data_IF_930709654627
#
_entry.id   IF_930709654627
#
_cell.length_a   1.000
_cell.length_b   1.000
_cell.length_c   1.000
_cell.angle_alpha   90.00
_cell.angle_beta   90.00
_cell.angle_gamma   90.00
#
_symmetry.space_group_name_H-M   'P 1'
#
loop_
_entity.id
_entity.type
_entity.pdbx_description
1 polymer ?
#
# COMPACT_ATOMS: atom_id res chain seq x y z
N UNK A 1 -0.71 -1.83 2.03
CA UNK A 1 -0.40 -0.96 1.01
C UNK A 1 -1.16 0.11 0.73
N UNK A 2 -2.52 -0.17 1.03
CA UNK A 2 -3.56 0.74 0.88
C UNK A 2 -3.40 2.22 1.49
N UNK A 3 -3.06 2.14 2.57
CA UNK A 3 -3.03 3.75 3.49
C UNK A 3 -1.79 4.64 2.61
N UNK A 4 -0.63 4.10 1.64
CA UNK A 4 0.22 4.80 0.80
C UNK A 4 -0.45 5.20 -0.03
N UNK A 5 -1.32 4.31 -0.91
CA UNK A 5 -2.12 4.87 -2.09
C UNK A 5 -3.07 6.29 -1.36
N UNK A 6 -3.60 6.10 -0.50
CA UNK A 6 -4.49 6.94 -0.12
C UNK A 6 -3.84 8.53 0.53
N UNK A 7 -2.40 8.04 1.07
CA UNK A 7 -1.65 9.23 1.29
C UNK A 7 -0.92 9.88 0.03
N UNK A 8 -0.46 9.36 -0.96
CA UNK A 8 -0.36 9.70 -2.28
C UNK A 8 -1.71 10.10 -3.00
N UNK A 9 -3.05 10.33 -2.08
CA UNK A 9 -4.02 10.41 -3.08
C UNK A 9 -4.29 10.06 -4.31
N UNK A 10 -3.51 8.80 -4.82
CA UNK A 10 -4.18 7.78 -6.11
C UNK A 10 -5.42 7.29 -6.18
N UNK A 11 -5.90 7.43 -4.95
CA UNK A 11 -7.61 7.44 -5.07
C UNK A 11 -8.29 8.59 -6.01
N UNK A 12 -8.04 9.73 -5.48
CA UNK A 12 -8.35 10.59 -6.02
C UNK A 12 -7.90 11.06 -7.74
N UNK A 13 -7.04 10.25 -8.49
CA UNK A 13 -6.66 10.05 -9.83
C UNK A 13 -6.72 8.56 -10.35
N UNK A 14 -7.23 7.44 -9.58
CA UNK A 14 -7.64 6.45 -10.11
C UNK A 14 -9.23 6.68 -11.39
N UNK A 15 -8.74 6.27 -12.18
CA UNK A 15 -10.24 6.11 -13.36
C UNK A 15 -10.60 4.77 -13.04
N UNK A 16 -11.92 4.75 -12.71
CA UNK A 16 -13.08 3.82 -12.35
C UNK A 16 -14.22 3.30 -13.29
N UNK A 17 -14.62 2.55 -13.54
CA UNK A 17 -15.91 2.51 -14.46
C UNK A 17 -17.20 2.88 -13.59
N UNK A 18 -17.96 2.91 -14.04
CA UNK A 18 -18.92 3.48 -12.90
C UNK A 18 -19.75 2.08 -12.08
N UNK A 19 -19.75 1.30 -12.40
CA UNK A 19 -19.69 0.33 -11.72
C UNK A 19 -19.23 -0.01 -10.14
N UNK A 20 -17.63 0.03 -10.76
CA UNK A 20 -16.84 0.12 -9.56
C UNK A 20 -16.59 1.24 -8.80
N UNK A 21 -16.90 2.32 -9.45
CA UNK A 21 -16.96 3.40 -8.91
C UNK A 21 -18.29 3.40 -7.33
N UNK A 22 -19.46 2.75 -7.95
CA UNK A 22 -20.45 2.79 -7.05
C UNK A 22 -20.42 1.53 -6.26
N UNK A 23 -20.16 0.78 -6.44
CA UNK A 23 -19.69 -0.34 -5.27
C UNK A 23 -18.69 -0.06 -4.36
N UNK A 24 -18.03 1.13 -4.62
CA UNK A 24 -17.20 1.64 -3.18
C UNK A 24 -15.66 1.50 -3.53
N UNK A 25 -15.31 1.12 -5.18
CA UNK A 25 -13.91 0.31 -5.36
C UNK A 25 -13.16 1.38 -5.15
N UNK A 26 -13.15 2.68 -5.12
CA UNK A 26 -12.15 3.97 -5.20
C UNK A 26 -11.71 3.86 -3.18
N UNK A 27 -12.43 3.37 -2.16
CA UNK A 27 -12.05 2.99 -1.05
C UNK A 27 -11.53 1.63 -0.60
N UNK A 28 -11.81 0.71 -1.87
CA UNK A 28 -11.22 -0.47 -1.10
C UNK A 28 -9.96 -1.16 -1.12
N UNK A 29 -10.05 -1.61 -0.01
CA UNK A 29 -8.36 -1.28 0.06
C UNK A 29 -7.19 -2.45 -0.68
N UNK A 30 -7.86 -3.74 -1.40
CA UNK A 30 -7.07 -4.60 -2.08
C UNK A 30 -7.09 -3.54 -3.60
N UNK A 31 -7.70 -2.62 -4.35
CA UNK A 31 -7.98 -1.97 -5.25
C UNK A 31 -7.17 -1.00 -4.94
N UNK A 32 -6.85 -0.40 -3.99
CA UNK A 32 -5.96 0.34 -3.67
C UNK A 32 -4.13 -0.09 -3.20
N UNK A 33 -3.88 -1.37 -2.62
CA UNK A 33 -2.81 -1.83 -2.75
C UNK A 33 -2.16 -1.87 -4.51
N UNK A 34 -3.25 -2.32 -5.25
CA UNK A 34 -2.91 -2.99 -6.58
C UNK A 34 -2.32 -1.60 -7.57
N UNK A 35 -3.63 -0.35 -6.78
CA UNK A 35 -2.92 0.96 -7.91
C UNK A 35 -1.74 1.42 -6.96
N UNK A 36 -1.32 0.96 -5.91
CA UNK A 36 0.03 1.65 -5.38
C UNK A 36 0.94 0.85 -6.11
N UNK A 37 1.25 -0.86 -6.60
CA UNK A 37 2.00 -1.08 -6.65
C UNK A 37 2.14 -1.01 -8.74
N UNK A 38 1.11 -0.56 -8.88
CA UNK A 38 0.70 -0.65 -10.82
C UNK A 38 1.63 1.43 -10.62
N UNK A 39 1.45 1.82 -9.83
CA UNK A 39 2.07 2.81 -10.15
C UNK A 39 3.65 2.90 -9.91
N UNK A 40 3.95 2.68 -8.55
CA UNK A 40 5.49 1.89 -8.33
C UNK A 40 6.22 1.28 -9.90
N UNK A 41 5.68 0.19 -10.49
CA UNK A 41 5.96 -0.86 -11.68
C UNK A 41 5.86 0.57 -12.59
N UNK A 42 5.38 1.47 -12.85
CA UNK A 42 5.36 2.67 -13.92
C UNK A 42 6.34 3.84 -13.44
N UNK A 43 6.44 3.65 -12.32
CA UNK A 43 7.56 4.28 -12.16
C UNK A 43 8.70 4.38 -12.27
N UNK A 44 9.06 2.61 -12.02
CA UNK A 44 9.97 2.24 -12.64
C UNK A 44 10.44 1.89 -13.88
N UNK A 45 9.07 1.95 -14.71
CA UNK A 45 9.93 1.66 -16.21
C UNK A 45 10.11 3.01 -17.04
N UNK A 46 9.39 4.09 -16.42
CA UNK A 46 9.52 5.59 -16.97
C UNK A 46 10.89 5.88 -16.21
N UNK A 47 11.26 6.11 -15.11
CA UNK A 47 11.92 6.80 -14.93
C UNK A 47 13.48 5.72 -14.05
N UNK A 48 13.39 4.27 -13.90
CA UNK A 48 14.23 3.55 -13.66
C UNK A 48 14.21 3.30 -12.08
N UNK A 49 15.56 2.89 -11.52
CA UNK A 49 15.73 1.85 -9.87
C UNK A 49 15.59 3.49 -9.11
N UNK A 50 16.71 4.26 -9.75
CA UNK A 50 17.09 5.34 -8.45
C UNK A 50 15.83 6.14 -8.25
N UNK A 51 15.29 6.49 -8.82
CA UNK A 51 14.02 7.43 -8.54
C UNK A 51 12.93 7.13 -8.40
N UNK A 52 12.60 5.31 -8.27
CA UNK A 52 11.80 4.47 -7.87
C UNK A 52 11.77 4.24 -6.18
N UNK A 53 13.55 4.10 -6.58
CA UNK A 53 14.24 3.90 -4.88
C UNK A 53 14.12 5.37 -3.69
N UNK A 54 14.60 6.10 -4.67
CA UNK A 54 14.05 7.64 -3.84
C UNK A 54 12.95 8.02 -3.20
N UNK A 55 11.70 7.44 -4.55
CA UNK A 55 10.05 7.67 -3.74
C UNK A 55 9.94 6.73 -2.62
N UNK A 56 10.02 5.53 -2.92
CA UNK A 56 10.58 4.28 -1.56
C UNK A 56 10.88 4.70 -0.51
N UNK A 57 11.98 5.20 -0.21
CA UNK A 57 12.57 6.00 0.24
C UNK A 57 11.86 6.91 1.56
N UNK A 58 11.10 7.86 0.94
CA UNK A 58 10.41 8.76 1.29
C UNK A 58 9.05 8.48 1.63
N UNK A 59 8.52 7.47 1.05
CA UNK A 59 6.95 7.22 1.54
C UNK A 59 6.46 6.21 2.26
N UNK A 60 7.55 4.68 1.87
CA UNK A 60 7.49 3.57 2.96
C UNK A 60 8.35 3.89 4.21
N UNK A 61 9.55 4.45 3.70
CA UNK A 61 10.43 3.85 5.10
C UNK A 61 10.43 4.73 5.93
N UNK A 62 9.95 5.86 6.35
CA UNK A 62 9.51 6.19 7.58
C UNK A 62 8.46 6.00 8.60
N UNK A 63 7.02 4.91 7.86
CA UNK A 63 6.15 4.17 8.36
C UNK A 63 6.57 2.97 8.68
N UNK A 64 7.89 2.32 7.97
CA UNK A 64 8.71 1.21 8.58
C UNK A 64 9.48 1.61 10.07
N UNK A 65 9.70 2.39 9.92
CA UNK A 65 10.58 2.62 10.97
C UNK A 65 9.79 3.65 12.21
N UNK A 66 8.67 3.77 12.16
CA UNK A 66 7.70 4.29 13.15
C UNK A 66 6.92 2.64 13.34
N UNK A 67 7.25 1.47 13.29
CA UNK A 67 6.63 0.53 13.38
C UNK A 67 5.54 0.03 12.52
N UNK A 68 5.22 0.54 11.45
CA UNK A 68 4.04 0.22 11.14
C UNK A 68 3.37 -0.81 10.23
N UNK A 69 4.58 -1.45 10.09
CA UNK A 69 4.69 -3.01 10.01
C UNK A 69 4.48 -4.07 11.14
N UNK A 70 4.36 -3.87 12.17
CA UNK A 70 4.85 -4.43 13.72
C UNK A 70 3.74 -5.14 13.81
N UNK A 71 2.27 -4.63 14.02
CA UNK A 71 0.74 -4.92 13.90
C UNK A 71 0.59 -6.18 12.54
N UNK A 72 0.77 -5.53 12.09
CA UNK A 72 -0.24 -6.58 10.65
C UNK A 72 0.56 -7.91 10.46
N UNK A 73 1.68 -8.30 10.85
CA UNK A 73 2.42 -9.68 10.85
C UNK A 73 2.41 -10.72 11.68
N UNK A 74 1.79 -9.98 12.79
CA UNK A 74 1.90 -10.85 13.92
C UNK A 74 0.37 -11.02 14.79
N UNK A 75 -0.60 -11.34 14.57
CA UNK A 75 -1.85 -12.07 14.46
C UNK A 75 -1.72 -13.45 14.83
N UNK A 76 -1.08 -14.31 13.76
CA UNK A 76 -0.55 -15.40 13.92
C UNK A 76 0.36 -16.08 14.87
N UNK A 77 1.40 -15.41 15.39
CA UNK A 77 2.51 -15.46 16.10
C UNK A 77 2.47 -15.29 17.29
N UNK A 78 1.06 -14.05 17.71
CA UNK A 78 0.86 -13.90 19.11
C UNK A 78 -0.72 -14.75 19.29
N UNK A 79 -1.03 -15.61 18.61
CA UNK A 79 -2.11 -16.46 19.32
C UNK A 79 -1.36 -17.79 19.44
N UNK A 80 0.21 -18.06 18.76
CA UNK A 80 0.80 -19.04 18.63
C UNK A 80 1.12 -19.06 20.46
N UNK A 81 1.85 -17.86 20.50
CA UNK A 81 2.36 -17.73 21.63
C UNK A 81 1.67 -17.73 23.14
N UNK A 82 0.27 -17.94 22.59
CA UNK A 82 -1.19 -17.88 23.90
C UNK A 82 -1.51 -19.25 24.08
N UNK A 83 -1.52 -19.65 22.73
CA UNK A 83 -2.00 -20.98 23.20
C UNK A 83 -0.79 -22.18 23.33
N UNK A 84 0.83 -21.87 23.42
CA UNK A 84 2.13 -22.54 23.31
C UNK A 84 2.11 -22.48 25.08
N UNK A 85 1.33 -22.15 26.15
CA UNK A 85 1.03 -21.89 27.57
C UNK A 85 0.43 -23.12 28.17
#
# INVERSE_FOLDING_TARGET
>A
MSKFAKECHFDQYVLLGKGEENSGGRTRPALLCDLFEAFLGALYLDQGFDTTHAFIEKVIFPKVKAGAFSHEMDHKTKLQEVLQK
#
